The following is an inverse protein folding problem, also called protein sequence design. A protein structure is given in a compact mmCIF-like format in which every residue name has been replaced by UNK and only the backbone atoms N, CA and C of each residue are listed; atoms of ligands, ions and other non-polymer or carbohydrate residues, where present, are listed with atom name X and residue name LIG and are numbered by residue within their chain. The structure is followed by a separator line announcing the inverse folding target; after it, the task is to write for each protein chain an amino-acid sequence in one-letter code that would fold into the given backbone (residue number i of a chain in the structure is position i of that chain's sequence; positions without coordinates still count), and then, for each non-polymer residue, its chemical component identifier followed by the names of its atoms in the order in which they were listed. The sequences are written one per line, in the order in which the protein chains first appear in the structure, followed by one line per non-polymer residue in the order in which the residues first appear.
data_IF_292946899465
#
_entry.id   IF_292946899465
#
_cell.length_a   1.000
_cell.length_b   1.000
_cell.length_c   1.000
_cell.angle_alpha   90.00
_cell.angle_beta   90.00
_cell.angle_gamma   90.00
#
_symmetry.space_group_name_H-M   'P 1'
#
loop_
_entity.id
_entity.type
_entity.pdbx_description
1 polymer ?
#
# COMPACT_ATOMS: atom_id res chain seq x y z
N UNK A 1 87.10 -1.64 -16.23
CA UNK A 1 86.26 -1.74 -15.53
C UNK A 1 84.68 -1.43 -15.97
N UNK A 2 84.06 -1.90 -16.65
CA UNK A 2 82.60 -2.53 -16.44
C UNK A 2 81.63 -2.12 -16.20
N UNK A 3 80.19 -2.09 -16.71
CA UNK A 3 79.70 -3.49 -17.57
C UNK A 3 79.03 -2.91 -18.10
N UNK A 4 78.84 -3.60 -19.22
CA UNK A 4 77.76 -3.79 -19.78
C UNK A 4 76.06 -3.80 -19.43
N UNK A 5 74.97 -3.34 -20.41
CA UNK A 5 73.48 -3.84 -20.03
C UNK A 5 72.99 -3.39 -21.66
N UNK A 6 72.32 -5.22 -21.34
CA UNK A 6 72.08 -5.50 -23.09
C UNK A 6 70.20 -4.40 -23.47
N UNK A 7 69.97 -4.76 -24.90
CA UNK A 7 69.56 -4.25 -25.50
C UNK A 7 67.78 -5.30 -24.75
N UNK A 8 66.34 -4.29 -24.61
CA UNK A 8 65.58 -5.07 -24.78
C UNK A 8 64.00 -4.35 -25.54
N UNK A 9 63.87 -4.89 -26.75
CA UNK A 9 62.73 -4.78 -27.78
C UNK A 9 61.72 -4.66 -26.72
N UNK A 10 60.42 -3.97 -26.76
CA UNK A 10 59.02 -4.35 -27.06
C UNK A 10 58.79 -3.03 -27.19
N UNK A 11 58.44 -3.03 -28.60
CA UNK A 11 57.25 -4.05 -29.42
C UNK A 11 55.98 -4.39 -28.41
N UNK A 12 54.58 -4.19 -28.61
CA UNK A 12 53.35 -4.55 -27.95
C UNK A 12 52.39 -4.28 -26.97
N UNK A 13 52.10 -2.57 -27.71
CA UNK A 13 51.26 -2.28 -26.62
C UNK A 13 49.88 -1.45 -27.85
N UNK A 14 50.04 -2.00 -29.08
CA UNK A 14 48.68 -1.18 -30.05
C UNK A 14 48.05 -2.28 -30.81
N UNK A 15 48.13 -3.77 -30.21
CA UNK A 15 47.83 -4.49 -31.36
C UNK A 15 46.41 -5.39 -30.62
N UNK A 16 46.29 -5.07 -28.84
CA UNK A 16 45.15 -5.29 -28.78
C UNK A 16 43.23 -5.24 -28.81
N UNK A 17 43.01 -4.09 -29.52
CA UNK A 17 42.21 -3.78 -29.98
C UNK A 17 41.76 -3.70 -31.40
N UNK A 18 42.64 -3.79 -32.50
CA UNK A 18 42.34 -4.05 -33.95
C UNK A 18 41.42 -5.74 -34.45
N UNK A 19 41.54 -6.78 -33.07
CA UNK A 19 41.97 -7.93 -33.49
C UNK A 19 40.36 -8.44 -33.87
N UNK A 20 39.24 -7.31 -33.35
CA UNK A 20 37.66 -7.76 -32.91
C UNK A 20 37.10 -7.31 -35.12
N UNK A 21 37.84 -6.88 -36.08
CA UNK A 21 37.32 -6.41 -37.30
C UNK A 21 38.07 -7.33 -37.97
N UNK A 22 37.17 -8.73 -37.45
CA UNK A 22 36.91 -10.10 -38.74
C UNK A 22 36.60 -9.99 -40.11
N UNK A 23 36.59 -9.50 -40.89
CA UNK A 23 36.16 -9.17 -42.39
C UNK A 23 35.90 -10.83 -42.70
N UNK A 24 36.37 -11.37 -42.68
CA UNK A 24 36.07 -13.23 -42.56
C UNK A 24 34.62 -13.43 -42.09
N UNK A 25 34.07 -13.34 -41.37
CA UNK A 25 32.91 -13.22 -40.85
C UNK A 25 31.53 -12.88 -41.48
N UNK A 26 32.41 -10.92 -41.70
CA UNK A 26 31.36 -10.33 -42.84
C UNK A 26 31.27 -11.12 -44.39
N UNK A 27 31.94 -11.72 -44.62
CA UNK A 27 32.15 -12.36 -46.35
C UNK A 27 31.53 -13.42 -46.02
N UNK A 28 31.61 -14.16 -45.22
CA UNK A 28 30.90 -15.75 -45.09
C UNK A 28 29.37 -15.36 -45.02
N UNK A 29 28.57 -14.29 -44.16
CA UNK A 29 27.54 -13.44 -43.90
C UNK A 29 26.99 -13.16 -45.29
N UNK A 30 28.12 -12.51 -46.01
CA UNK A 30 27.27 -11.71 -47.37
C UNK A 30 26.97 -12.40 -47.91
N UNK A 31 27.77 -13.60 -48.49
CA UNK A 31 27.72 -15.27 -49.25
C UNK A 31 26.37 -16.00 -48.74
N UNK A 32 26.47 -15.99 -47.38
CA UNK A 32 24.79 -16.21 -47.00
C UNK A 32 23.83 -16.06 -47.19
N UNK A 33 23.58 -14.70 -46.85
CA UNK A 33 22.49 -13.61 -47.15
C UNK A 33 21.96 -13.30 -48.37
N UNK A 34 22.91 -13.21 -49.39
CA UNK A 34 22.95 -13.36 -51.11
C UNK A 34 22.35 -14.67 -51.60
N UNK A 35 22.76 -15.33 -51.30
CA UNK A 35 22.37 -17.37 -51.54
C UNK A 35 20.68 -17.45 -51.85
N UNK A 36 20.11 -17.58 -52.72
CA UNK A 36 19.08 -18.05 -52.88
C UNK A 36 18.14 -19.35 -52.13
N UNK A 37 19.45 -20.13 -51.16
CA UNK A 37 19.04 -21.62 -50.46
C UNK A 37 18.11 -21.27 -49.69
N UNK A 38 17.23 -22.61 -49.73
CA UNK A 38 16.61 -22.94 -48.71
C UNK A 38 16.90 -22.81 -47.51
N UNK A 39 18.11 -23.19 -46.90
CA UNK A 39 18.76 -23.11 -45.81
C UNK A 39 18.86 -21.90 -45.57
N UNK A 40 19.29 -20.36 -46.17
CA UNK A 40 18.99 -18.70 -46.02
C UNK A 40 17.41 -18.88 -45.39
N UNK A 41 16.98 -19.04 -46.82
CA UNK A 41 15.28 -19.01 -45.89
C UNK A 41 15.08 -19.01 -44.57
N UNK A 42 15.71 -20.58 -44.40
CA UNK A 42 15.28 -20.76 -43.22
C UNK A 42 15.91 -20.30 -41.87
N UNK A 43 16.82 -19.87 -41.80
CA UNK A 43 17.66 -19.07 -40.75
C UNK A 43 17.15 -17.29 -40.75
N UNK A 44 17.28 -16.99 -41.91
CA UNK A 44 16.27 -15.78 -41.94
C UNK A 44 14.69 -16.04 -41.01
N UNK A 45 14.02 -16.59 -41.72
CA UNK A 45 12.74 -16.88 -40.68
C UNK A 45 12.94 -16.79 -39.55
N UNK A 46 13.75 -17.80 -39.18
CA UNK A 46 14.43 -18.08 -37.65
C UNK A 46 14.39 -16.92 -36.62
N UNK A 47 15.84 -16.22 -37.58
CA UNK A 47 16.10 -15.13 -36.63
C UNK A 47 15.07 -13.93 -37.14
N UNK A 48 14.18 -13.49 -37.60
CA UNK A 48 13.06 -13.10 -37.76
C UNK A 48 11.80 -13.28 -36.66
N UNK A 49 11.77 -14.81 -36.96
CA UNK A 49 10.82 -15.14 -35.31
C UNK A 49 11.42 -15.09 -33.77
N UNK A 50 12.88 -14.82 -34.09
CA UNK A 50 13.27 -14.60 -32.48
C UNK A 50 13.47 -13.00 -32.28
N UNK A 51 13.68 -11.91 -33.54
CA UNK A 51 13.86 -10.94 -32.93
C UNK A 51 12.04 -10.14 -32.47
N UNK A 52 10.85 -10.79 -32.79
CA UNK A 52 9.67 -11.04 -32.87
C UNK A 52 9.57 -11.28 -31.78
N UNK A 53 10.06 -12.22 -31.12
CA UNK A 53 9.71 -12.72 -30.01
C UNK A 53 10.26 -12.09 -28.92
N UNK A 54 11.90 -11.38 -29.43
CA UNK A 54 12.45 -10.58 -28.34
C UNK A 54 11.77 -8.94 -28.29
N UNK A 55 10.96 -8.82 -29.43
CA UNK A 55 10.58 -7.49 -29.65
C UNK A 55 9.13 -7.53 -28.82
N UNK A 56 7.99 -8.67 -28.67
CA UNK A 56 6.71 -9.06 -28.04
C UNK A 56 6.91 -9.15 -26.54
N UNK A 57 8.32 -9.25 -26.02
CA UNK A 57 8.65 -9.72 -24.56
C UNK A 57 9.13 -8.14 -24.29
N UNK A 58 10.17 -7.55 -24.72
CA UNK A 58 10.19 -6.04 -24.10
C UNK A 58 8.60 -5.18 -24.28
N UNK A 59 7.92 -5.62 -25.51
CA UNK A 59 6.46 -4.45 -25.41
C UNK A 59 6.04 -4.71 -23.91
N UNK A 60 5.38 -6.15 -23.73
CA UNK A 60 4.82 -7.30 -22.51
C UNK A 60 5.34 -6.42 -21.38
N UNK A 61 7.01 -6.20 -21.62
CA UNK A 61 7.47 -5.31 -19.95
C UNK A 61 6.96 -4.53 -19.69
N UNK A 62 7.44 -3.34 -20.80
CA UNK A 62 6.89 -1.97 -20.60
C UNK A 62 5.38 -2.08 -20.35
N UNK A 63 4.69 -2.68 -21.16
CA UNK A 63 3.19 -2.60 -20.66
C UNK A 63 3.19 -3.01 -19.31
N UNK A 64 3.61 -3.75 -18.73
CA UNK A 64 3.73 -4.52 -17.49
C UNK A 64 3.89 -2.93 -16.76
N UNK A 65 5.40 -2.61 -16.79
CA UNK A 65 5.79 -1.62 -15.92
C UNK A 65 4.68 0.13 -15.97
N UNK A 66 4.18 0.27 -17.13
CA UNK A 66 3.33 1.17 -17.28
C UNK A 66 1.57 1.02 -16.14
N UNK A 67 1.38 0.03 -16.83
CA UNK A 67 -0.06 -0.58 -15.83
C UNK A 67 0.19 -1.06 -14.97
N UNK A 68 0.94 -1.22 -13.62
CA UNK A 68 1.84 -2.22 -12.78
C UNK A 68 0.84 -0.82 -11.59
N UNK A 69 -0.25 -1.48 -10.69
CA UNK A 69 -0.03 -0.85 -9.38
C UNK A 69 1.17 -0.49 -8.80
N UNK A 70 0.81 0.66 -8.04
CA UNK A 70 2.29 1.00 -6.88
C UNK A 70 1.87 0.00 -6.00
N UNK A 71 3.65 0.52 -5.11
CA UNK A 71 3.77 -0.85 -4.55
C UNK A 71 3.40 0.00 -2.83
N UNK A 72 3.57 1.39 -3.28
CA UNK A 72 3.29 2.23 -1.55
C UNK A 72 1.77 3.19 -1.78
N UNK A 73 0.67 2.97 -2.13
CA UNK A 73 -0.26 3.20 -2.65
C UNK A 73 -0.87 4.48 -1.32
N UNK A 74 -0.93 5.85 -1.54
CA UNK A 74 -1.89 6.22 -0.44
C UNK A 74 -3.06 6.15 -0.68
N UNK A 75 -3.64 5.74 -0.02
CA UNK A 75 -5.01 5.40 0.31
C UNK A 75 -6.28 6.74 0.37
N UNK A 76 -5.79 7.56 1.51
CA UNK A 76 -6.18 8.62 1.85
C UNK A 76 -5.29 9.93 1.82
N UNK A 77 -5.34 10.70 0.61
CA UNK A 77 -4.51 11.41 0.39
C UNK A 77 -4.61 12.94 0.87
N UNK A 78 -4.92 13.36 1.83
CA UNK A 78 -6.21 14.32 3.05
C UNK A 78 -6.08 13.94 4.17
N UNK A 79 -6.89 14.33 4.52
CA UNK A 79 -7.52 14.72 6.26
C UNK A 79 -9.29 14.63 5.81
N UNK A 80 -9.79 13.32 6.76
CA UNK A 80 -11.18 13.29 7.00
C UNK A 80 -12.06 12.68 8.11
N UNK A 81 -13.15 13.59 8.10
CA UNK A 81 -13.63 13.42 9.53
C UNK A 81 -13.82 11.89 9.69
N UNK A 82 -13.14 11.37 10.95
CA UNK A 82 -13.42 10.18 11.64
C UNK A 82 -14.83 9.56 12.07
N UNK A 83 -15.87 10.19 11.66
CA UNK A 83 -17.01 10.07 11.85
C UNK A 83 -18.01 9.12 10.79
N UNK A 84 -17.37 9.67 10.01
CA UNK A 84 -17.63 9.62 8.02
C UNK A 84 -17.15 8.08 7.40
N UNK A 85 -17.69 7.35 7.15
CA UNK A 85 -16.83 6.20 6.80
C UNK A 85 -16.82 6.55 5.45
N UNK A 86 -15.61 5.77 4.81
CA UNK A 86 -15.10 5.72 3.51
C UNK A 86 -14.87 4.60 3.55
N UNK A 87 -15.29 4.18 1.87
CA UNK A 87 -14.96 2.37 1.27
C UNK A 87 -14.27 3.12 0.25
N UNK A 88 -12.68 2.44 0.05
CA UNK A 88 -11.58 2.36 -0.86
C UNK A 88 -11.49 1.00 -1.70
N UNK A 89 -12.43 1.11 -2.59
CA UNK A 89 -12.14 -0.37 -3.29
C UNK A 89 -11.03 -0.79 -4.02
N UNK A 90 -10.48 -2.00 -3.77
CA UNK A 90 -9.07 -2.67 -4.38
C UNK A 90 -9.64 -3.65 -5.85
N UNK A 91 -10.85 -3.71 -5.95
CA UNK A 91 -10.93 -4.17 -7.51
C UNK A 91 -10.45 -3.17 -9.09
N UNK A 92 -9.15 -3.01 -9.78
CA UNK A 92 -9.02 -2.42 -10.28
C UNK A 92 -9.84 -2.05 -11.49
N UNK A 93 -11.12 -2.90 -11.69
CA UNK A 93 -11.82 -3.03 -12.78
C UNK A 93 -12.90 -1.17 -12.38
N UNK A 94 -13.01 -0.98 -11.04
CA UNK A 94 -13.78 -0.43 -10.66
C UNK A 94 -13.35 1.50 -10.06
N UNK A 95 -13.87 2.36 -10.66
CA UNK A 95 -13.30 3.64 -11.10
C UNK A 95 -12.98 4.16 -9.35
N UNK A 96 -11.83 4.76 -9.15
CA UNK A 96 -11.34 5.33 -8.40
C UNK A 96 -10.83 3.78 -7.33
N UNK A 97 -11.06 2.92 -7.75
CA UNK A 97 -10.01 1.82 -7.06
C UNK A 97 -8.66 2.30 -6.84
N UNK A 98 -8.20 1.98 -5.42
CA UNK A 98 -6.62 1.68 -5.27
C UNK A 98 -6.04 0.70 -4.76
N UNK A 99 -6.04 0.15 -5.35
CA UNK A 99 -5.45 -1.61 -5.62
C UNK A 99 -4.55 -1.70 -4.50
N UNK A 100 -4.31 -2.56 -3.84
CA UNK A 100 -2.93 -2.78 -2.88
C UNK A 100 -2.28 -3.89 -3.28
N UNK A 101 -1.04 -4.13 -3.89
CA UNK A 101 -0.76 -5.45 -4.51
C UNK A 101 -0.24 -6.29 -2.87
N UNK A 102 -0.29 -7.52 -2.83
CA UNK A 102 0.49 -8.60 -2.18
C UNK A 102 1.80 -8.17 -2.18
N UNK A 103 2.31 -8.85 -0.60
CA UNK A 103 3.61 -8.08 -0.26
C UNK A 103 5.00 -8.69 -1.20
N UNK A 104 6.02 -7.76 -1.70
CA UNK A 104 6.85 -8.07 -2.19
C UNK A 104 7.78 -8.98 -1.35
N UNK A 105 7.71 -10.29 -0.94
CA UNK A 105 8.11 -11.28 -0.31
C UNK A 105 9.45 -10.80 -0.44
N UNK A 106 10.05 -10.66 0.80
CA UNK A 106 11.95 -10.91 1.40
C UNK A 106 12.59 -11.87 1.56
N UNK A 107 13.87 -12.16 1.60
CA UNK A 107 14.23 -13.01 1.77
C UNK A 107 14.17 -14.17 2.94
N UNK A 108 13.59 -12.80 3.66
CA UNK A 108 12.70 -13.25 5.34
C UNK A 108 11.28 -13.84 5.42
N UNK A 109 10.96 -13.69 3.97
CA UNK A 109 9.67 -14.22 3.85
C UNK A 109 8.58 -13.29 3.78
N UNK A 110 7.49 -12.69 3.75
CA UNK A 110 6.24 -11.93 3.78
C UNK A 110 6.43 -10.32 4.93
N UNK A 111 6.46 -9.49 3.97
CA UNK A 111 6.36 -8.23 4.78
C UNK A 111 5.67 -7.32 3.98
N UNK A 112 4.97 -5.98 4.76
CA UNK A 112 3.82 -5.03 4.35
C UNK A 112 3.98 -4.19 5.40
N UNK A 113 3.89 -3.24 5.17
CA UNK A 113 3.52 -1.40 6.33
C UNK A 113 2.15 -1.21 6.23
N UNK A 114 1.52 -0.54 6.99
CA UNK A 114 0.34 0.02 6.97
C UNK A 114 0.89 1.01 7.78
N UNK A 115 0.75 2.49 7.11
CA UNK A 115 0.66 4.16 8.39
C UNK A 115 -0.42 4.64 8.34
N UNK A 116 -0.89 5.28 9.07
CA UNK A 116 -1.87 6.20 9.44
C UNK A 116 -2.03 7.45 9.73
N UNK A 117 -2.41 8.82 10.03
CA UNK A 117 -2.52 9.78 11.61
C UNK A 117 -3.78 9.59 11.67
N UNK A 118 -4.05 9.79 13.10
CA UNK A 118 -5.27 10.06 13.45
C UNK A 118 -4.64 11.09 14.91
N UNK A 119 -6.01 12.33 14.77
CA UNK A 119 -6.40 12.81 15.62
C UNK A 119 -7.76 12.45 16.70
N UNK A 120 -7.54 12.12 17.89
CA UNK A 120 -8.76 11.68 18.73
C UNK A 120 -8.93 13.01 19.61
N UNK A 121 -10.05 13.65 19.40
CA UNK A 121 -11.08 14.18 20.32
C UNK A 121 -11.63 14.30 21.22
N UNK A 122 -11.97 13.16 21.26
CA UNK A 122 -13.16 12.65 22.31
C UNK A 122 -13.20 11.10 22.25
N UNK A 123 -13.10 10.24 23.53
CA UNK A 123 -12.87 9.20 24.21
C UNK A 123 -14.68 8.81 24.14
N UNK A 124 -15.27 9.16 25.26
CA UNK A 124 -16.66 9.33 25.13
C UNK A 124 -17.76 8.45 24.19
N UNK A 125 -17.81 9.41 23.22
CA UNK A 125 -18.30 9.20 21.80
C UNK A 125 -18.14 7.26 21.66
N UNK A 126 -19.02 7.11 21.72
CA UNK A 126 -18.93 5.45 21.68
C UNK A 126 -18.38 5.04 22.38
N UNK A 127 -18.06 5.07 23.46
CA UNK A 127 -16.93 4.69 24.44
C UNK A 127 -16.98 3.22 24.81
N UNK A 128 -18.19 2.44 25.13
CA UNK A 128 -18.23 1.15 25.27
C UNK A 128 -18.22 -0.18 24.41
N UNK A 129 -17.66 0.62 22.96
CA UNK A 129 -17.33 -0.56 21.81
C UNK A 129 -16.34 -0.12 20.81
N UNK A 130 -15.52 -1.08 20.44
CA UNK A 130 -14.30 -0.78 19.46
C UNK A 130 -14.75 0.37 18.28
N UNK A 131 -14.18 1.37 18.19
CA UNK A 131 -13.98 2.26 17.40
C UNK A 131 -13.15 2.43 16.02
N UNK A 132 -14.16 2.25 15.35
CA UNK A 132 -13.04 1.77 14.11
C UNK A 132 -12.35 3.11 13.29
N UNK A 133 -11.00 3.05 13.64
CA UNK A 133 -9.85 3.34 12.69
C UNK A 133 -9.94 3.24 10.87
N UNK A 134 -9.22 1.85 10.68
CA UNK A 134 -9.20 0.75 9.60
C UNK A 134 -9.25 -0.51 9.27
N UNK A 135 -9.82 -1.02 8.69
CA UNK A 135 -9.42 -2.38 8.20
C UNK A 135 -9.69 -2.45 6.86
N UNK A 136 -8.40 -3.66 6.55
CA UNK A 136 -8.37 -4.22 4.93
C UNK A 136 -9.03 -5.56 5.37
N UNK A 137 -10.40 -5.87 4.64
CA UNK A 137 -11.31 -7.04 4.83
C UNK A 137 -12.65 -7.09 4.17
N UNK A 138 -13.69 -7.69 4.73
CA UNK A 138 -15.05 -7.48 4.45
C UNK A 138 -16.23 -6.13 5.14
N UNK A 139 -17.06 -6.14 4.88
CA UNK A 139 -17.84 -5.62 5.41
C UNK A 139 -18.78 -6.13 7.22
N UNK A 140 -18.51 -6.69 7.62
CA UNK A 140 -19.41 -7.63 8.86
C UNK A 140 -18.99 -7.08 10.07
N UNK A 141 -19.89 -6.38 10.14
CA UNK A 141 -19.31 -5.56 11.64
C UNK A 141 -20.06 -6.36 12.89
N UNK A 142 -19.51 -6.61 13.77
CA UNK A 142 -19.86 -7.73 14.67
C UNK A 142 -20.90 -6.22 15.84
N UNK A 143 -21.94 -6.42 15.30
CA UNK A 143 -23.21 -5.37 16.20
C UNK A 143 -23.82 -6.37 17.34
N UNK A 144 -23.75 -7.66 17.10
CA UNK A 144 -24.39 -8.34 17.85
C UNK A 144 -24.05 -8.81 19.25
N UNK A 145 -22.74 -9.14 19.41
CA UNK A 145 -22.14 -9.65 20.49
C UNK A 145 -21.01 -8.35 21.25
N UNK A 146 -21.10 -8.55 22.79
CA UNK A 146 -20.33 -7.35 23.24
C UNK A 146 -18.70 -7.91 23.45
N UNK A 147 -17.98 -7.17 23.48
CA UNK A 147 -17.82 -5.35 22.79
C UNK A 147 -18.14 -5.65 21.36
N UNK A 148 -19.08 -4.52 20.32
CA UNK A 148 -19.46 -4.79 19.44
C UNK A 148 -18.31 -3.52 18.78
N UNK A 149 -18.30 -3.46 17.13
CA UNK A 149 -17.60 -2.80 16.88
C UNK A 149 -16.27 -3.02 15.77
N UNK A 150 -16.08 -4.41 16.13
CA UNK A 150 -14.73 -4.94 15.67
C UNK A 150 -15.31 -5.74 14.45
N UNK A 151 -14.81 -6.23 13.21
CA UNK A 151 -14.68 -6.59 11.93
C UNK A 151 -14.71 -8.13 12.03
N UNK A 152 -15.15 -8.92 11.29
CA UNK A 152 -15.18 -10.58 11.01
C UNK A 152 -15.79 -10.76 9.76
N UNK A 153 -14.90 -12.23 9.15
CA UNK A 153 -13.86 -12.42 9.20
C UNK A 153 -12.69 -11.91 9.09
N UNK A 154 -12.70 -11.84 8.00
CA UNK A 154 -11.90 -10.55 7.00
C UNK A 154 -10.95 -9.28 8.09
N UNK A 155 -10.04 -9.19 8.72
CA UNK A 155 -9.80 -8.13 9.42
C UNK A 155 -8.48 -7.95 9.51
N UNK A 156 -7.14 -7.71 8.68
CA UNK A 156 -6.23 -8.30 8.30
C UNK A 156 -4.91 -6.98 7.73
N UNK A 157 -4.52 -6.07 8.46
CA UNK A 157 -5.15 -5.61 9.47
C UNK A 157 -6.14 -4.72 9.66
N UNK A 158 -6.35 -4.98 10.77
CA UNK A 158 -7.53 -4.09 11.50
C UNK A 158 -6.91 -3.29 12.57
N UNK A 159 -7.52 -1.47 12.65
CA UNK A 159 -7.35 -1.20 14.20
C UNK A 159 -7.83 -0.27 14.60
N UNK A 160 -8.11 -0.35 15.63
CA UNK A 160 -9.14 0.19 16.61
C UNK A 160 -8.83 0.74 17.49
N UNK A 161 -9.84 1.78 18.50
CA UNK A 161 -9.72 2.19 19.91
C UNK A 161 -10.74 1.20 20.61
N UNK A 162 -9.88 0.58 21.50
CA UNK A 162 -10.73 0.24 22.35
C UNK A 162 -11.70 0.50 23.20
N UNK A 163 -12.87 -0.38 24.03
CA UNK A 163 -13.59 0.08 24.91
C UNK A 163 -13.48 0.36 26.16
N UNK A 164 -13.60 1.49 26.68
CA UNK A 164 -13.66 1.75 27.47
C UNK A 164 -11.99 2.65 28.10
N UNK A 165 -11.23 2.55 26.92
CA UNK A 165 -10.09 2.61 27.60
C UNK A 165 -9.21 3.87 26.18
N UNK A 166 -8.66 4.28 26.43
CA UNK A 166 -7.79 4.76 25.44
C UNK A 166 -6.12 4.05 24.51
N UNK A 167 -6.94 2.83 24.47
CA UNK A 167 -5.59 1.75 23.95
C UNK A 167 -5.95 1.86 22.54
N UNK A 168 -5.39 1.52 21.47
CA UNK A 168 -5.26 1.08 20.33
C UNK A 168 -5.17 -0.44 20.26
N UNK A 169 -5.80 -0.88 19.57
CA UNK A 169 -6.46 -2.37 19.09
C UNK A 169 -5.77 -2.74 18.08
N UNK A 170 -4.63 -3.62 17.75
CA UNK A 170 -4.38 -3.78 16.12
C UNK A 170 -4.59 -5.28 16.13
N UNK A 171 -5.75 -5.64 15.26
CA UNK A 171 -5.99 -6.95 14.73
C UNK A 171 -5.57 -7.50 13.29
N UNK A 172 -4.84 -8.35 14.19
CA UNK A 172 -4.60 -9.19 12.33
C UNK A 172 -4.86 -11.27 12.11
N UNK A 173 -5.68 -11.53 11.22
CA UNK A 173 -5.92 -12.49 10.77
C UNK A 173 -4.42 -13.00 10.52
N UNK A 174 -4.14 -14.73 10.96
CA UNK A 174 -3.11 -15.69 10.63
C UNK A 174 -3.91 -16.59 10.24
N UNK A 175 -3.60 -17.60 9.59
CA UNK A 175 -3.82 -18.74 8.75
C UNK A 175 -4.36 -19.79 10.52
N UNK A 176 -3.95 -19.76 11.28
CA UNK A 176 -4.66 -20.03 12.46
C UNK A 176 -5.34 -19.46 13.64
N UNK A 177 -5.34 -18.33 13.91
CA UNK A 177 -5.80 -17.47 14.33
C UNK A 177 -6.85 -16.17 13.81
N UNK A 178 -8.09 -16.09 13.12
CA UNK A 178 -8.55 -14.83 12.86
C UNK A 178 -8.66 -13.86 13.19
N UNK A 179 -8.27 -13.89 14.94
CA UNK A 179 -8.48 -12.32 15.43
C UNK A 179 -7.33 -12.37 16.71
N UNK A 180 -5.78 -12.76 16.13
CA UNK A 180 -4.92 -12.03 16.94
C UNK A 180 -4.71 -10.30 17.09
N UNK A 181 -5.06 -10.34 18.42
CA UNK A 181 -4.78 -8.82 18.56
C UNK A 181 -3.58 -8.57 19.67
N UNK A 182 -3.45 -7.35 18.83
CA UNK A 182 -1.84 -6.48 19.71
C UNK A 182 -2.26 -5.57 20.15
N UNK A 183 -1.87 -5.46 21.80
CA UNK A 183 -2.74 -4.09 22.50
C UNK A 183 -1.76 -3.17 22.55
N UNK A 184 -1.84 -1.76 22.11
CA UNK A 184 -0.91 -0.95 22.24
C UNK A 184 -1.74 0.46 23.34
N UNK A 185 -0.74 0.82 24.78
CA UNK A 185 -1.75 0.58 25.68
C UNK A 185 -1.52 2.39 25.49
N UNK A 186 -2.66 3.73 26.30
CA UNK A 186 -2.44 4.81 26.88
C UNK A 186 -1.92 5.65 25.45
N UNK A 187 -2.16 5.62 24.58
CA UNK A 187 -2.28 6.67 23.26
C UNK A 187 -2.82 8.05 23.57
N UNK A 188 -2.11 8.94 23.45
CA UNK A 188 -2.38 10.40 23.64
C UNK A 188 -3.79 10.96 23.05
N UNK A 189 -4.65 11.84 23.48
CA UNK A 189 -5.78 12.78 22.77
C UNK A 189 -4.94 13.90 22.79
N UNK A 190 -6.29 14.36 21.82
CA UNK A 190 -5.52 16.20 21.28
C UNK A 190 -4.74 16.34 20.49
N UNK A 191 -4.18 15.36 20.11
CA UNK A 191 -3.08 15.23 19.28
C UNK A 191 -3.12 14.85 18.07
N UNK A 192 -1.95 15.09 16.86
CA UNK A 192 -1.67 14.15 16.26
C UNK A 192 -0.81 12.52 16.39
N UNK A 193 -1.39 12.12 15.73
CA UNK A 193 -0.43 10.40 16.43
C UNK A 193 -0.40 9.99 14.89
N UNK A 194 1.17 9.58 14.90
CA UNK A 194 1.30 8.38 13.64
C UNK A 194 0.96 6.86 14.17
N UNK A 195 0.42 6.44 13.92
CA UNK A 195 0.62 4.57 13.76
C UNK A 195 0.73 4.21 12.41
N UNK A 196 1.84 3.39 12.94
CA UNK A 196 3.12 2.27 11.69
C UNK A 196 2.55 0.76 12.28
N UNK A 197 1.83 -0.04 11.25
CA UNK A 197 2.04 -1.48 11.82
C UNK A 197 2.73 -2.22 10.44
N UNK A 198 3.63 -2.71 10.95
CA UNK A 198 5.02 -3.02 10.30
C UNK A 198 4.87 -4.68 10.44
N UNK A 199 4.95 -5.85 9.46
CA UNK A 199 4.80 -7.10 9.50
C UNK A 199 6.33 -7.25 8.96
N UNK A 200 7.25 -7.96 9.29
CA UNK A 200 8.80 -8.42 8.99
C UNK A 200 8.43 -9.58 9.03
N UNK A 201 10.32 -10.55 8.86
CA UNK A 201 10.42 -11.56 9.11
C UNK A 201 9.36 -12.62 9.40
N UNK A 202 8.30 -12.56 7.94
CA UNK A 202 7.10 -13.46 7.98
C UNK A 202 6.34 -13.27 8.80
N UNK A 203 6.30 -13.31 9.95
CA UNK A 203 5.11 -13.67 11.23
C UNK A 203 5.41 -12.26 12.61
N UNK A 204 6.82 -11.28 12.43
CA UNK A 204 6.85 -10.29 13.55
C UNK A 204 6.11 -9.18 13.10
N UNK A 205 5.05 -9.01 13.73
CA UNK A 205 4.25 -7.50 13.63
C UNK A 205 5.08 -6.63 14.92
N UNK A 206 5.21 -5.56 14.16
CA UNK A 206 5.66 -3.93 15.10
C UNK A 206 4.63 -3.07 14.81
N UNK A 207 4.90 -2.62 15.89
CA UNK A 207 3.93 -1.16 16.42
C UNK A 207 4.83 -0.23 16.26
N UNK A 208 4.99 0.61 15.47
CA UNK A 208 5.35 1.93 16.04
C UNK A 208 4.25 3.13 15.66
N UNK A 209 4.48 4.46 17.04
CA UNK A 209 4.06 5.22 17.56
C UNK A 209 4.80 6.48 17.53
N UNK A 210 4.62 7.53 16.69
CA UNK A 210 5.39 8.41 15.70
C UNK A 210 6.76 8.09 15.54
N UNK A 211 7.29 6.88 14.98
CA UNK A 211 8.32 6.46 14.40
C UNK A 211 9.14 5.90 15.94
N UNK A 212 8.64 5.54 16.71
CA UNK A 212 9.21 5.28 17.71
C UNK A 212 8.86 3.08 17.45
N UNK A 213 9.52 2.48 18.28
CA UNK A 213 9.01 0.98 18.33
C UNK A 213 7.85 0.71 19.54
N UNK A 214 6.87 0.84 19.84
CA UNK A 214 5.83 0.65 21.03
C UNK A 214 5.76 -0.79 21.35
N UNK A 215 5.61 -1.68 20.60
CA UNK A 215 4.97 -3.04 20.66
C UNK A 215 5.92 -3.85 19.63
N UNK A 216 6.87 -4.94 19.70
CA UNK A 216 6.51 -6.12 18.90
C UNK A 216 6.46 -7.37 19.58
N UNK A 217 5.25 -8.03 18.50
CA UNK A 217 4.10 -9.07 18.57
C UNK A 217 5.22 -10.14 17.95
N UNK A 218 5.36 -11.64 17.95
CA UNK A 218 4.95 -12.76 17.21
C UNK A 218 4.24 -13.60 17.11
N UNK A 219 3.50 -13.10 15.57
CA UNK A 219 2.47 -13.77 15.22
C UNK A 219 2.56 -15.38 15.63
N UNK A 220 1.09 -15.80 15.91
CA UNK A 220 0.98 -17.53 15.60
C UNK A 220 1.38 -18.10 14.72
N UNK A 221 1.10 -17.53 13.44
CA UNK A 221 1.18 -18.19 11.96
C UNK A 221 1.03 -16.69 11.40
N UNK A 222 1.78 -17.08 9.82
CA UNK A 222 1.44 -16.47 8.94
C UNK A 222 0.65 -15.33 8.93
N UNK A 223 0.50 -13.98 8.72
CA UNK A 223 -0.64 -13.21 8.66
C UNK A 223 -1.37 -13.18 7.28
N UNK A 224 -2.43 -13.25 7.33
CA UNK A 224 -3.32 -13.62 5.75
C UNK A 224 -3.38 -12.59 5.14
N UNK A 225 -3.02 -12.37 3.93
CA UNK A 225 -3.46 -11.16 3.06
C UNK A 225 -4.70 -11.77 2.25
N UNK A 226 -5.63 -10.43 2.58
CA UNK A 226 -6.80 -10.67 1.65
C UNK A 226 -6.87 -9.59 0.83
N UNK A 227 -7.94 -9.79 -0.47
CA UNK A 227 -8.38 -8.93 -1.42
C UNK A 227 -9.38 -8.24 -1.30
N UNK A 228 -10.04 -8.48 0.01
CA UNK A 228 -11.35 -7.54 0.82
C UNK A 228 -10.87 -5.87 0.62
N UNK A 229 -12.04 -4.78 0.49
CA UNK A 229 -11.85 -3.86 0.39
C UNK A 229 -11.43 -2.90 1.79
N UNK A 230 -10.64 -1.69 1.83
CA UNK A 230 -9.96 -0.52 2.62
C UNK A 230 -11.14 0.29 2.86
N UNK A 231 -12.03 -0.45 4.75
CA UNK A 231 -12.60 0.18 5.10
C UNK A 231 -12.04 1.26 6.23
N UNK A 232 -12.92 2.99 6.41
CA UNK A 232 -12.11 3.97 7.07
C UNK A 232 -13.18 4.58 8.17
N UNK A 233 -13.19 4.66 9.48
CA UNK A 233 -14.57 5.10 9.96
C UNK A 233 -15.97 4.18 10.25
N UNK A 234 -15.82 2.99 9.76
CA UNK A 234 -16.78 2.40 9.31
C UNK A 234 -17.39 2.37 10.59
N UNK A 235 -18.72 1.86 10.38
CA UNK A 235 -20.15 1.48 11.88
C UNK A 235 -19.49 3.47 12.56
N UNK A 236 -19.89 4.14 11.87
CA UNK A 236 -19.52 5.92 12.95
C UNK A 236 -18.06 6.23 13.14
N UNK A 237 -17.16 5.03 13.29
CA UNK A 237 -15.19 5.61 13.08
C UNK A 237 -15.73 6.10 15.02
N UNK A 238 -15.12 7.08 15.12
CA UNK A 238 -14.28 7.86 16.35
C UNK A 238 -14.23 9.39 16.27
N UNK A 239 -14.61 9.78 17.33
CA UNK A 239 -14.51 11.47 17.14
C UNK A 239 -13.05 11.83 17.18
N UNK A 240 -12.52 12.68 15.88
CA UNK A 240 -11.44 13.35 15.59
C UNK A 240 -11.53 13.07 14.03
N UNK A 241 -10.25 13.02 13.42
CA UNK A 241 -9.94 12.99 12.15
C UNK A 241 -8.63 12.17 11.79
N UNK A 242 -8.85 10.74 10.81
CA UNK A 242 -7.74 10.08 10.12
C UNK A 242 -7.17 11.18 9.20
N UNK A 243 -5.86 10.92 8.48
CA UNK A 243 -5.76 11.41 7.98
C UNK A 243 -3.96 10.45 6.86
N UNK A 244 -3.83 10.87 5.65
CA UNK A 244 -2.36 10.26 4.72
C UNK A 244 -2.81 8.46 5.11
N UNK A 245 -3.56 8.15 4.92
CA UNK A 245 -3.40 6.56 5.04
C UNK A 245 -2.87 6.30 4.05
N UNK A 246 -1.64 5.13 4.27
CA UNK A 246 -0.84 4.45 3.36
C UNK A 246 -0.38 2.99 3.85
N UNK A 247 -0.30 2.44 2.62
CA UNK A 247 0.42 1.08 2.34
C UNK A 247 1.33 0.80 1.65
N UNK A 248 2.75 -0.20 2.06
CA UNK A 248 3.69 -0.67 1.69
C UNK A 248 3.64 -2.22 1.43
N UNK A 249 4.05 -2.50 0.64
CA UNK A 249 4.13 -3.67 -0.13
C UNK A 249 5.90 -4.14 0.57
N UNK A 250 6.42 -3.65 1.27
CA UNK A 250 7.39 -3.60 1.78
C UNK A 250 7.63 -3.43 3.58
N UNK A 251 8.85 -3.97 4.14
CA UNK A 251 8.59 -3.74 5.45
C UNK A 251 9.79 -2.77 5.42
N UNK A 252 9.26 -1.46 5.93
CA UNK A 252 9.97 -0.13 5.75
C UNK A 252 10.69 0.33 6.79
N UNK A 253 11.79 0.56 6.28
CA UNK A 253 13.14 0.92 6.76
C UNK A 253 12.87 2.17 7.79
N UNK A 254 13.91 2.59 9.01
CA UNK A 254 13.73 3.39 10.07
C UNK A 254 13.60 4.53 9.16
N UNK A 255 14.49 5.23 8.07
CA UNK A 255 14.37 6.02 7.45
C UNK A 255 13.27 6.58 7.27
N UNK A 256 12.01 6.15 6.14
CA UNK A 256 11.28 5.99 5.52
C UNK A 256 10.14 5.99 6.87
N UNK A 257 10.22 5.49 7.89
CA UNK A 257 9.43 6.08 8.83
C UNK A 257 9.39 7.13 9.62
N UNK A 258 10.74 7.36 9.80
CA UNK A 258 11.15 9.02 10.21
C UNK A 258 10.84 9.76 8.92
N UNK A 259 10.83 9.77 8.27
CA UNK A 259 10.45 10.95 6.84
C UNK A 259 8.52 10.30 7.06
N UNK A 260 8.11 9.86 7.34
CA UNK A 260 6.53 9.68 7.11
C UNK A 260 6.27 10.63 8.66
N UNK A 261 7.17 10.60 9.94
CA UNK A 261 6.71 11.34 11.01
C UNK A 261 6.87 12.45 10.61
N UNK A 262 8.42 12.97 10.05
CA UNK A 262 8.81 14.63 10.01
C UNK A 262 8.00 15.43 8.83
N UNK A 263 7.03 14.33 7.38
CA UNK A 263 5.87 15.30 6.85
C UNK A 263 4.85 15.16 7.75
N UNK A 264 4.39 14.50 8.60
CA UNK A 264 3.04 14.88 9.12
C UNK A 264 1.96 14.49 8.02
N UNK A 265 1.04 14.43 9.59
CA UNK A 265 -0.51 14.51 8.75
C UNK A 265 -0.64 15.86 8.02
N UNK A 266 -1.16 15.20 6.53
CA UNK A 266 -2.05 16.34 5.96
C UNK A 266 -2.76 16.44 6.63
N UNK A 267 -3.44 18.43 6.23
CA UNK A 267 -4.42 18.73 6.84
C UNK A 267 -5.48 19.25 6.15
N UNK A 268 -5.35 18.98 4.87
CA UNK A 268 -5.84 19.07 3.59
C UNK A 268 -7.22 18.00 3.50
N UNK A 269 -8.49 18.68 4.28
CA UNK A 269 -9.78 18.13 4.61
C UNK A 269 -9.84 17.68 2.92
N UNK A 270 -10.07 16.26 2.88
CA UNK A 270 -10.77 15.61 1.35
C UNK A 270 -12.15 15.34 1.60
N UNK A 271 -12.95 15.99 0.95
CA UNK A 271 -14.42 15.36 1.33
C UNK A 271 -15.64 17.01 0.83
N UNK A 272 -15.88 17.31 -0.55
CA UNK A 272 -17.11 17.35 -0.38
C UNK A 272 -17.29 17.50 -1.57
N UNK A 273 -16.93 16.17 -2.19
CA UNK A 273 -17.38 15.39 -3.47
C UNK A 273 -17.66 13.70 -3.16
N UNK A 274 -18.39 13.34 -1.86
CA UNK A 274 -19.03 11.78 -1.55
C UNK A 274 -20.37 11.98 -2.47
N UNK A 275 -20.70 11.49 -3.78
CA UNK A 275 -21.59 11.45 -4.35
C UNK A 275 -22.83 11.01 -3.19
N UNK A 276 -24.06 11.95 -2.72
CA UNK A 276 -25.50 11.27 -2.38
C UNK A 276 -25.47 11.35 -0.67
N UNK A 277 -24.56 12.16 -0.56
CA UNK A 277 -25.44 12.73 1.24
C UNK A 277 -25.90 14.12 0.79
N UNK A 278 -26.67 14.10 0.90
CA UNK A 278 -27.52 15.54 1.22
C UNK A 278 -26.71 16.45 1.73
N UNK A 279 -26.30 17.77 1.82
CA UNK A 279 -25.52 18.78 2.79
C UNK A 279 -26.63 19.04 3.48
N UNK A 280 -26.01 18.78 4.85
CA UNK A 280 -26.91 19.27 6.31
C UNK A 280 -26.90 20.85 6.53
N UNK A 281 -27.02 21.18 5.31
CA UNK A 281 -27.16 22.70 5.50
C UNK A 281 -29.15 22.48 6.75
N UNK A 282 -28.91 23.25 7.74
CA UNK A 282 -30.46 23.05 8.40
C UNK A 282 -31.20 24.29 7.44
N UNK A 283 -32.00 23.23 6.65
CA UNK A 283 -33.09 24.22 5.63
C UNK A 283 -34.00 25.26 7.05
N UNK A 284 -33.77 26.65 5.58
CA UNK A 284 -34.35 28.38 6.19
C UNK A 284 -35.87 27.60 6.43
N UNK A 285 -36.55 26.43 6.30
CA UNK A 285 -37.87 26.15 6.34
C UNK A 285 -37.46 26.01 7.85
N UNK A 286 -36.75 25.92 9.04
CA UNK A 286 -37.26 25.95 10.55
C UNK A 286 -37.34 27.64 10.80
N UNK A 287 -36.41 28.38 9.79
CA UNK A 287 -36.65 29.49 10.05
C UNK A 287 -38.05 30.33 9.94
N UNK A 288 -38.75 29.60 8.92
CA UNK A 288 -40.19 29.92 8.06
C UNK A 288 -41.27 29.49 8.86
N UNK A 289 -40.53 28.28 9.69
CA UNK A 289 -41.88 27.38 9.97
C UNK A 289 -42.52 28.24 11.20
N UNK A 290 -42.25 29.23 11.74
CA UNK A 290 -42.56 30.11 13.27
C UNK A 290 -43.32 31.17 13.04
N UNK A 291 -43.43 31.64 11.55
CA UNK A 291 -44.91 32.84 11.28
C UNK A 291 -46.24 31.74 10.31
N UNK A 292 -47.30 31.01 10.91
CA UNK A 292 -48.22 30.81 9.95
C UNK A 292 -48.75 29.96 10.26
N UNK A 293 -48.53 28.06 10.58
CA UNK A 293 -49.46 27.63 10.61
C UNK A 293 -49.68 26.56 11.91
N UNK A 294 -51.09 26.87 12.14
CA UNK A 294 -52.01 25.65 13.12
C UNK A 294 -51.93 25.12 12.40
N UNK A 295 -52.32 23.74 12.17
CA UNK A 295 -52.84 22.84 11.88
C UNK A 295 -52.98 21.85 12.77
N UNK A 296 -54.13 21.41 13.75
CA UNK A 296 -54.63 20.59 14.87
C UNK A 296 -54.85 19.26 14.15
N UNK A 297 -54.25 18.70 14.70
CA UNK A 297 -55.04 17.16 14.12
C UNK A 297 -56.37 16.70 15.34
N UNK A 298 -57.37 16.68 14.97
CA UNK A 298 -58.60 16.40 15.38
C UNK A 298 -58.52 15.21 14.81
N UNK A 299 -58.64 13.95 16.12
CA UNK A 299 -58.94 12.49 16.44
C UNK A 299 -58.37 11.35 14.81
#
# INVERSE_FOLDING_TARGET
MSSQFSRVSDTGGQSSFSSFSSNKYMAGTKEFLESNSIVAKFAFLLLVLLLFVMALRLGTSIMSWIFSPSTDPILINGMVDAKQMMRIPQDPSVNGAIPIMRSKGSDEGLVFTWSVWINIDDLQYRQNEYRHIFHKGNDDINVTKAPIGMNQPNNAPGLYIAPGTNDLVVVMNTFENINEEVIVKDIPINKWLNVIIRVDEQHKLDVYINGRLVRRHILKSVPRQNYGDVYVSMNGGFSGYTSSLRYFNTAIGQNQIQSIVDNGPSLKMIGSNMDDAKPRYLSLRWFFAGNGDMYNPSS
#
